data_IF_824938778929
#
_entry.id   IF_824938778929
#
_cell.length_a   1.000
_cell.length_b   1.000
_cell.length_c   1.000
_cell.angle_alpha   90.00
_cell.angle_beta   90.00
_cell.angle_gamma   90.00
#
_symmetry.space_group_name_H-M   'P 1'
#
loop_
_entity.id
_entity.type
_entity.pdbx_description
1 polymer ?
#
# COMPACT_ATOMS: atom_id res chain seq x y z
N UNK A 1 5.54 -4.10 -33.35
CA UNK A 1 6.75 -3.51 -32.39
C UNK A 1 6.98 -3.67 -31.05
N UNK A 2 7.39 -4.16 -30.67
CA UNK A 2 7.64 -3.78 -28.65
C UNK A 2 8.58 -2.77 -28.70
N UNK A 3 8.29 -1.51 -27.81
CA UNK A 3 9.20 -0.83 -27.48
C UNK A 3 10.27 -1.09 -26.04
N UNK A 4 11.51 -1.45 -26.50
CA UNK A 4 12.67 -1.58 -25.58
C UNK A 4 12.49 -0.27 -24.57
N UNK A 5 12.53 -0.71 -23.37
CA UNK A 5 12.88 0.70 -22.48
C UNK A 5 14.14 0.36 -21.45
N UNK A 6 15.32 1.27 -21.42
CA UNK A 6 16.74 1.21 -21.47
C UNK A 6 16.34 1.61 -19.60
N UNK A 7 16.85 0.72 -18.88
CA UNK A 7 16.64 0.24 -17.56
C UNK A 7 17.67 0.73 -16.83
N UNK A 8 18.52 1.88 -17.29
CA UNK A 8 19.63 2.50 -17.22
C UNK A 8 19.65 3.97 -17.62
N UNK A 9 18.07 4.24 -18.22
CA UNK A 9 17.96 5.85 -18.51
C UNK A 9 17.88 6.44 -17.21
N UNK A 10 18.30 7.93 -17.22
CA UNK A 10 18.00 9.04 -16.33
C UNK A 10 16.98 8.99 -15.42
N UNK A 11 16.67 8.45 -14.13
CA UNK A 11 15.47 8.21 -13.33
C UNK A 11 15.46 9.67 -13.05
N UNK A 12 14.42 11.04 -13.32
CA UNK A 12 14.25 12.49 -12.71
C UNK A 12 13.58 11.74 -11.19
N UNK A 13 14.12 11.84 -10.42
CA UNK A 13 13.78 11.77 -9.22
C UNK A 13 14.00 13.13 -8.61
N UNK A 14 13.25 13.91 -7.65
CA UNK A 14 13.76 14.32 -6.52
C UNK A 14 14.39 13.97 -5.66
N UNK A 15 15.36 13.85 -4.76
CA UNK A 15 15.47 13.14 -3.69
C UNK A 15 15.03 13.86 -2.35
N UNK A 16 13.96 13.39 -1.82
CA UNK A 16 13.58 13.90 -0.42
C UNK A 16 14.42 14.35 0.56
N UNK A 17 14.45 16.05 0.54
CA UNK A 17 15.02 16.76 1.49
C UNK A 17 14.70 16.34 3.08
N UNK A 18 15.58 15.41 3.66
CA UNK A 18 16.19 15.46 4.91
C UNK A 18 15.07 15.38 6.13
N UNK A 19 13.85 16.00 5.65
CA UNK A 19 12.76 15.93 6.61
C UNK A 19 12.58 14.83 7.42
N UNK A 20 12.65 14.28 8.73
CA UNK A 20 12.55 13.02 9.07
C UNK A 20 11.20 13.28 9.87
N UNK A 21 9.87 12.96 9.15
CA UNK A 21 8.44 12.55 9.31
C UNK A 21 8.67 11.66 10.34
N UNK A 22 7.92 11.98 11.38
CA UNK A 22 7.64 10.63 12.51
C UNK A 22 5.76 10.44 12.35
N UNK A 23 5.87 9.21 12.25
CA UNK A 23 4.45 8.88 11.81
C UNK A 23 3.86 8.19 13.29
N UNK A 24 3.40 9.48 13.82
CA UNK A 24 2.35 8.80 15.12
C UNK A 24 1.12 7.96 14.71
N UNK A 25 0.96 6.62 14.48
CA UNK A 25 -0.40 6.20 14.28
C UNK A 25 -1.33 6.61 15.54
N UNK A 26 -1.27 6.83 16.16
CA UNK A 26 -2.29 6.82 17.33
C UNK A 26 -3.67 7.38 16.56
N UNK A 27 -5.32 7.26 17.20
CA UNK A 27 -5.72 7.73 16.45
C UNK A 27 -5.77 8.04 14.97
N UNK A 28 -5.06 7.21 14.38
CA UNK A 28 -4.86 7.15 12.58
C UNK A 28 -5.28 5.58 12.25
N UNK A 29 -6.05 5.88 10.84
CA UNK A 29 -6.31 4.85 9.95
C UNK A 29 -5.20 4.01 9.18
N UNK A 30 -5.01 3.36 8.70
CA UNK A 30 -4.09 3.09 8.04
C UNK A 30 -4.91 1.77 6.70
N UNK A 31 -4.33 1.89 5.84
CA UNK A 31 -4.56 1.31 4.20
C UNK A 31 -3.78 0.20 3.99
N UNK A 32 -4.65 -0.89 3.27
CA UNK A 32 -4.23 -2.59 3.55
C UNK A 32 -4.03 -2.49 1.80
N UNK A 33 -3.56 -2.80 0.98
CA UNK A 33 -3.88 -3.04 -0.02
C UNK A 33 -2.94 -4.80 -0.34
N UNK A 34 -4.16 -5.75 -0.22
CA UNK A 34 -3.37 -6.75 -1.09
C UNK A 34 -3.41 -6.97 -2.46
N UNK A 35 -2.04 -7.58 -3.18
CA UNK A 35 -1.89 -7.59 -4.36
C UNK A 35 -2.01 -9.03 -5.10
N UNK A 36 -2.94 -9.59 -4.01
CA UNK A 36 -4.28 -11.23 -4.80
C UNK A 36 -3.00 -12.04 -4.56
N UNK A 37 -1.21 -11.70 -4.19
CA UNK A 37 -0.22 -12.73 -3.89
C UNK A 37 -0.79 -14.11 -2.67
N UNK A 38 -0.26 -14.80 -2.83
CA UNK A 38 -0.63 -16.07 -1.59
C UNK A 38 0.10 -15.48 -0.15
N UNK A 39 -0.63 -15.71 0.33
CA UNK A 39 -0.34 -14.99 1.82
C UNK A 39 -0.16 -13.73 2.25
N UNK A 40 -0.22 -13.04 1.19
CA UNK A 40 0.15 -11.41 1.22
C UNK A 40 -1.21 -10.94 2.53
N UNK A 41 -2.39 -11.28 1.78
CA UNK A 41 -3.51 -10.78 3.27
C UNK A 41 -3.16 -11.62 4.17
N UNK A 42 -2.31 -12.51 4.45
CA UNK A 42 -2.11 -12.48 5.90
C UNK A 42 -0.99 -11.83 6.72
N UNK A 43 -0.15 -11.85 5.67
CA UNK A 43 1.06 -10.71 6.63
C UNK A 43 0.64 -9.27 6.87
N UNK A 44 -0.12 -9.04 5.64
CA UNK A 44 -0.37 -7.55 6.04
C UNK A 44 -1.58 -7.76 7.54
N UNK A 45 -2.76 -8.36 7.58
CA UNK A 45 -3.24 -8.41 8.38
C UNK A 45 -2.42 -8.78 10.05
N UNK A 46 -1.72 -9.33 9.93
CA UNK A 46 -0.48 -9.65 10.88
C UNK A 46 0.36 -8.25 11.43
N UNK A 47 0.62 -7.73 10.49
CA UNK A 47 1.28 -6.42 10.82
C UNK A 47 0.24 -5.37 11.08
N UNK A 48 -1.45 -5.23 10.36
CA UNK A 48 -1.81 -4.41 11.16
C UNK A 48 -2.21 -4.52 12.35
N UNK A 49 -2.53 -6.14 12.94
CA UNK A 49 -2.85 -6.18 14.43
C UNK A 49 -1.82 -5.60 15.32
N UNK A 50 -0.74 -6.28 14.74
CA UNK A 50 0.83 -5.30 15.69
C UNK A 50 0.86 -3.96 15.92
N UNK A 51 0.50 -3.25 14.52
CA UNK A 51 0.47 -1.63 14.59
C UNK A 51 -0.73 -1.16 15.65
N UNK A 52 -2.01 -1.82 15.31
CA UNK A 52 -2.97 -1.61 15.94
C UNK A 52 -2.88 -2.23 17.87
N UNK A 53 -2.20 -3.15 17.98
CA UNK A 53 -1.72 -3.42 19.31
C UNK A 53 -0.85 -2.54 19.89
N UNK A 54 0.15 -1.65 19.42
CA UNK A 54 0.90 -0.97 19.61
C UNK A 54 0.89 0.82 19.31
N UNK A 55 -0.58 0.95 18.74
CA UNK A 55 -0.83 2.47 18.31
C UNK A 55 -2.18 2.02 18.23
N UNK A 56 -2.62 2.94 19.26
CA UNK A 56 -4.30 2.84 19.35
C UNK A 56 -5.19 3.52 17.77
N UNK A 57 -5.12 2.87 17.04
CA UNK A 57 -5.11 2.98 15.22
C UNK A 57 -6.97 3.22 15.41
N UNK A 58 -7.66 4.14 14.94
CA UNK A 58 -8.39 4.57 14.88
C UNK A 58 -9.29 3.51 13.77
N UNK A 59 -8.53 3.20 12.82
CA UNK A 59 -9.30 1.74 11.98
C UNK A 59 -8.42 1.54 11.03
N UNK A 60 -8.87 0.41 10.19
CA UNK A 60 -7.96 -0.12 9.01
C UNK A 60 -9.23 -0.38 7.90
N UNK A 61 -8.58 0.43 6.84
CA UNK A 61 -9.30 0.04 5.50
C UNK A 61 -8.36 -0.80 4.53
N UNK A 62 -9.66 -1.66 3.60
CA UNK A 62 -9.15 -3.15 3.65
C UNK A 62 -9.04 -2.81 1.71
N UNK A 63 -8.58 -3.39 1.04
CA UNK A 63 -8.91 -3.72 -0.63
C UNK A 63 -7.88 -5.10 -0.92
N UNK A 64 -8.32 -5.52 -1.84
CA UNK A 64 -7.75 -6.86 -2.59
C UNK A 64 -7.95 -6.53 -4.30
N UNK A 65 -6.84 -6.80 -4.74
CA UNK A 65 -6.82 -6.32 -6.06
C UNK A 65 -6.89 -7.97 -6.65
N UNK A 66 -6.52 -9.29 -6.32
CA UNK A 66 -7.08 -10.43 -7.13
C UNK A 66 -8.87 -10.53 -7.32
N UNK A 67 -9.74 -9.90 -6.14
CA UNK A 67 -10.94 -9.88 -6.12
C UNK A 67 -11.98 -8.66 -6.86
N UNK A 68 -11.21 -7.12 -6.47
CA UNK A 68 -11.74 -6.14 -6.76
C UNK A 68 -11.35 -5.35 -7.66
N UNK A 69 -9.92 -6.13 -8.17
CA UNK A 69 -9.55 -5.66 -9.78
C UNK A 69 -9.36 -6.56 -10.51
N UNK A 70 -8.44 -6.64 -11.93
CA UNK A 70 -8.23 -7.25 -12.91
C UNK A 70 -6.78 -8.05 -12.46
N UNK A 71 -6.49 -8.21 -10.97
CA UNK A 71 -5.55 -8.93 -10.84
C UNK A 71 -4.04 -8.43 -10.31
N UNK A 72 -2.93 -8.99 -10.02
CA UNK A 72 -1.71 -8.47 -9.05
C UNK A 72 -1.05 -7.68 -10.27
N UNK A 73 -1.23 -8.25 -11.20
CA UNK A 73 -0.37 -7.20 -12.70
C UNK A 73 -0.83 -6.09 -13.11
N UNK A 74 -2.09 -5.76 -12.84
CA UNK A 74 -2.40 -4.47 -12.43
C UNK A 74 -2.77 -3.76 -12.27
N UNK A 75 -3.16 -2.10 -12.45
CA UNK A 75 -3.43 -0.97 -11.68
C UNK A 75 -4.58 -1.33 -10.29
N UNK A 76 -4.24 -0.62 -9.04
CA UNK A 76 -6.00 -0.72 -8.50
C UNK A 76 -6.95 0.02 -9.54
N UNK A 77 -7.74 0.02 -9.14
CA UNK A 77 -8.60 0.62 -9.82
C UNK A 77 -8.94 2.11 -9.25
N UNK A 78 -9.67 2.94 -9.97
CA UNK A 78 -9.80 4.01 -9.84
C UNK A 78 -11.35 4.31 -7.78
N UNK A 79 -11.80 2.95 -7.55
CA UNK A 79 -12.53 2.96 -6.66
C UNK A 79 -11.81 2.58 -5.21
N UNK A 80 -10.50 1.83 -5.65
CA UNK A 80 -10.41 0.85 -4.45
C UNK A 80 -8.81 2.63 -3.96
N UNK A 81 -8.61 3.05 -5.13
CA UNK A 81 -7.67 4.24 -4.66
C UNK A 81 -8.29 5.45 -3.73
N UNK A 82 -9.66 5.63 -4.47
CA UNK A 82 -10.59 6.60 -3.51
C UNK A 82 -10.88 6.07 -2.21
N UNK A 83 -11.23 4.77 -2.07
CA UNK A 83 -11.37 4.03 -0.56
C UNK A 83 -10.39 4.16 0.19
N UNK A 84 -9.00 4.26 -0.27
CA UNK A 84 -7.85 4.16 0.58
C UNK A 84 -7.45 5.70 0.88
N UNK A 85 -7.69 6.41 -0.24
CA UNK A 85 -7.42 7.99 0.20
C UNK A 85 -8.51 8.73 0.96
N UNK A 86 -9.41 8.03 1.24
CA UNK A 86 -10.88 8.66 1.99
C UNK A 86 -10.59 8.94 3.42
N UNK A 87 -9.56 8.86 3.73
CA UNK A 87 -8.98 8.61 5.07
C UNK A 87 -7.73 7.70 5.74
N UNK A 88 -7.21 7.05 5.03
CA UNK A 88 -5.64 6.20 5.56
C UNK A 88 -4.68 7.11 5.51
N UNK A 89 -4.40 7.55 6.90
CA UNK A 89 -2.27 8.22 6.65
C UNK A 89 -1.36 7.46 5.81
N UNK A 90 -1.66 6.02 5.78
CA UNK A 90 -0.72 5.64 4.63
C UNK A 90 -1.15 3.88 4.49
N UNK A 91 -0.92 3.90 3.17
CA UNK A 91 -1.14 2.44 2.45
C UNK A 91 -0.18 1.35 2.48
N UNK A 92 -0.37 -0.04 2.88
CA UNK A 92 1.09 -0.92 3.57
C UNK A 92 0.58 -1.53 2.20
N UNK A 93 1.18 -2.11 1.16
CA UNK A 93 1.41 -2.76 0.08
C UNK A 93 2.35 -4.38 0.33
N UNK A 94 1.98 -5.11 0.70
CA UNK A 94 2.73 -6.23 0.49
C UNK A 94 2.58 -7.44 -1.42
N UNK A 95 4.25 -7.14 -1.37
CA UNK A 95 4.20 -7.91 -2.87
C UNK A 95 4.88 -9.30 -2.15
N UNK A 96 4.43 -10.30 -1.62
CA UNK A 96 4.89 -11.27 -1.33
C UNK A 96 4.49 -12.71 -2.67
N UNK A 97 5.51 -13.63 -2.81
CA UNK A 97 5.18 -14.87 -3.40
C UNK A 97 4.55 -15.72 -2.10
#
# INVERSE_FOLDING_TARGET
MQKLVDPTGAISGVESTGERWQLDLNGQTLGLLSNGKAKASDLLEAVARRLGDRFDLAGVIRADKSHEAAGPARPATPEIIDRLSSGAVAVLVASGD
#
